data_IF_424148799340
#
_entry.id   IF_424148799340
#
_cell.length_a   1.000
_cell.length_b   1.000
_cell.length_c   1.000
_cell.angle_alpha   90.00
_cell.angle_beta   90.00
_cell.angle_gamma   90.00
#
_symmetry.space_group_name_H-M   'P 1'
#
loop_
_entity.id
_entity.type
_entity.pdbx_description
1 polymer ?
#
# COMPACT_ATOMS: atom_id res chain seq x y z
N UNK A 1 -54.68 25.80 13.43
CA UNK A 1 -53.59 24.49 13.69
C UNK A 1 -52.57 24.34 12.99
N UNK A 2 -50.91 24.37 12.68
CA UNK A 2 -50.38 24.27 11.87
C UNK A 2 -49.96 23.12 11.97
N UNK A 3 -49.89 22.77 10.68
CA UNK A 3 -49.47 21.05 10.29
C UNK A 3 -47.78 21.06 9.99
N UNK A 4 -46.81 20.93 10.79
CA UNK A 4 -45.57 21.27 9.88
C UNK A 4 -45.40 19.28 10.05
N UNK A 5 -44.92 19.31 8.73
CA UNK A 5 -44.42 17.86 8.06
C UNK A 5 -43.39 17.94 7.37
N UNK A 6 -42.45 16.88 7.35
CA UNK A 6 -41.26 16.87 6.30
C UNK A 6 -40.46 15.35 5.96
N UNK A 7 -39.46 15.60 5.73
CA UNK A 7 -38.64 14.99 5.25
C UNK A 7 -37.38 15.14 5.57
N UNK A 8 -36.64 14.22 6.47
CA UNK A 8 -35.28 14.66 7.38
C UNK A 8 -34.16 13.38 6.98
N UNK A 9 -33.03 13.66 6.80
CA UNK A 9 -32.22 12.70 6.74
C UNK A 9 -31.39 12.75 8.33
N UNK A 10 -31.52 11.60 9.06
CA UNK A 10 -30.76 11.54 10.44
C UNK A 10 -29.67 10.26 9.96
N UNK A 11 -28.62 10.99 10.71
CA UNK A 11 -27.32 10.15 10.24
C UNK A 11 -26.87 9.24 11.80
N UNK A 12 -27.01 8.23 11.47
CA UNK A 12 -26.35 7.30 12.82
C UNK A 12 -24.75 6.94 12.33
N UNK A 13 -23.85 6.88 13.55
CA UNK A 13 -22.59 6.25 13.43
C UNK A 13 -22.68 4.74 13.18
N UNK A 14 -22.07 3.75 12.32
CA UNK A 14 -22.15 2.78 11.54
C UNK A 14 -20.78 2.28 12.28
N UNK A 15 -19.71 3.21 12.41
CA UNK A 15 -18.22 2.64 13.03
C UNK A 15 -17.45 3.73 12.82
N UNK A 16 -16.03 3.19 13.30
CA UNK A 16 -15.14 3.95 13.76
C UNK A 16 -13.89 3.75 13.80
N UNK A 17 -13.04 4.24 13.60
CA UNK A 17 -11.51 3.95 13.33
C UNK A 17 -10.76 5.06 12.94
N UNK A 18 -9.34 4.46 12.43
CA UNK A 18 -8.04 5.42 11.83
C UNK A 18 -7.87 4.82 10.65
N UNK A 19 -7.96 6.11 9.77
CA UNK A 19 -8.00 6.03 8.29
C UNK A 19 -6.92 7.71 7.61
N UNK A 20 -6.18 7.06 6.61
CA UNK A 20 -5.41 8.34 6.13
C UNK A 20 -6.14 9.65 5.94
N UNK A 21 -6.34 10.53 6.11
CA UNK A 21 -7.04 11.84 6.06
C UNK A 21 -6.04 12.90 4.73
N UNK A 22 -6.61 12.85 3.57
CA UNK A 22 -6.09 13.34 2.43
C UNK A 22 -5.88 14.98 2.60
N UNK A 23 -7.00 15.35 3.37
CA UNK A 23 -7.18 17.11 3.95
C UNK A 23 -6.30 17.10 5.12
N UNK A 24 -6.15 16.16 5.86
CA UNK A 24 -5.08 16.35 7.17
C UNK A 24 -3.39 16.21 6.98
N UNK A 25 -3.48 15.30 5.88
CA UNK A 25 -2.14 14.65 5.49
C UNK A 25 -1.75 13.98 6.29
N UNK A 26 -2.25 13.03 6.77
CA UNK A 26 -1.89 12.29 8.07
C UNK A 26 -3.17 11.15 8.58
N UNK A 27 -2.78 10.47 9.37
CA UNK A 27 -3.75 9.33 10.18
C UNK A 27 -4.64 9.87 11.30
N UNK A 28 -5.91 9.58 11.00
CA UNK A 28 -6.99 10.41 11.99
C UNK A 28 -8.37 9.95 12.05
N UNK A 29 -8.95 9.96 13.08
CA UNK A 29 -9.88 8.93 13.45
C UNK A 29 -10.66 8.96 12.60
N UNK A 30 -12.03 8.85 12.14
CA UNK A 30 -13.08 8.63 11.29
C UNK A 30 -14.63 8.28 12.03
N UNK A 31 -15.47 8.90 11.96
CA UNK A 31 -16.58 8.47 11.78
C UNK A 31 -17.46 7.58 10.94
N UNK A 32 -17.75 6.49 10.46
CA UNK A 32 -18.27 6.15 9.52
C UNK A 32 -20.15 6.12 9.77
N UNK A 33 -20.60 7.06 8.82
CA UNK A 33 -22.27 7.43 9.18
C UNK A 33 -22.85 6.83 7.97
N UNK A 34 -24.31 6.41 8.22
CA UNK A 34 -25.05 6.01 7.03
C UNK A 34 -26.26 6.98 7.69
N UNK A 35 -26.84 7.22 6.88
CA UNK A 35 -27.94 8.29 6.65
C UNK A 35 -29.57 7.25 6.58
N UNK A 36 -30.48 7.88 7.07
CA UNK A 36 -31.98 7.10 7.02
C UNK A 36 -32.67 8.49 6.83
N UNK A 37 -33.29 8.65 6.05
CA UNK A 37 -34.54 9.05 5.73
C UNK A 37 -35.96 9.15 6.63
N UNK A 38 -36.29 9.72 6.69
CA UNK A 38 -37.56 9.76 7.95
C UNK A 38 -38.81 10.48 7.17
N UNK A 39 -40.20 10.48 7.77
CA UNK A 39 -40.96 11.35 7.72
C UNK A 39 -41.09 11.52 9.44
N UNK A 40 -41.26 13.15 9.36
CA UNK A 40 -41.42 13.80 10.07
C UNK A 40 -42.59 14.50 10.73
N UNK A 41 -43.02 14.16 11.81
CA UNK A 41 -44.70 15.38 12.10
C UNK A 41 -44.00 15.97 13.25
N UNK A 42 -44.15 17.33 13.60
CA UNK A 42 -43.60 17.98 14.37
C UNK A 42 -42.12 18.22 14.86
N UNK A 43 -41.66 17.88 13.74
CA UNK A 43 -39.89 17.78 13.80
C UNK A 43 -39.61 16.26 14.57
N UNK A 44 -40.58 15.47 15.13
CA UNK A 44 -40.46 14.00 15.55
C UNK A 44 -40.53 13.01 14.73
N UNK A 45 -39.34 12.42 14.07
CA UNK A 45 -38.90 11.16 13.39
C UNK A 45 -39.92 10.18 13.68
N UNK A 46 -41.00 9.75 12.87
CA UNK A 46 -42.18 8.74 12.86
C UNK A 46 -41.82 7.54 12.01
N UNK A 47 -41.72 8.05 11.15
CA UNK A 47 -42.17 6.39 9.92
C UNK A 47 -40.34 6.93 9.52
N UNK A 48 -39.39 5.33 9.53
CA UNK A 48 -38.63 5.36 8.71
C UNK A 48 -38.68 5.03 7.70
N UNK A 49 -37.66 5.93 6.10
CA UNK A 49 -37.95 5.21 4.68
C UNK A 49 -36.77 4.86 4.39
N UNK A 50 -36.43 4.67 3.33
CA UNK A 50 -35.23 4.64 2.21
C UNK A 50 -33.74 4.91 3.35
N UNK A 51 -32.79 4.33 3.09
CA UNK A 51 -31.50 4.47 3.15
C UNK A 51 -30.98 5.61 1.94
N UNK A 52 -30.37 6.86 2.37
CA UNK A 52 -29.75 7.96 1.69
C UNK A 52 -28.19 7.74 1.36
N UNK A 53 -27.46 6.95 2.13
CA UNK A 53 -25.98 6.42 1.27
C UNK A 53 -25.72 6.85 2.55
N UNK A 54 -24.01 6.13 2.73
CA UNK A 54 -23.33 6.20 3.35
C UNK A 54 -22.01 7.21 3.14
N UNK A 55 -21.52 7.43 4.16
CA UNK A 55 -19.91 8.64 4.24
C UNK A 55 -19.07 8.11 4.93
N UNK A 56 -17.40 8.62 5.15
CA UNK A 56 -16.53 8.44 6.61
C UNK A 56 -16.23 9.98 6.79
N UNK A 57 -16.72 10.31 7.68
CA UNK A 57 -16.10 11.70 8.12
C UNK A 57 -14.74 11.41 9.17
N UNK A 58 -13.59 12.47 8.40
CA UNK A 58 -12.76 12.75 9.41
C UNK A 58 -13.27 13.62 10.56
N UNK A 59 -12.55 13.03 12.04
CA UNK A 59 -13.36 13.76 12.84
C UNK A 59 -12.68 14.81 13.29
N UNK A 60 -11.47 15.26 12.77
CA UNK A 60 -10.32 16.75 12.98
C UNK A 60 -10.67 17.93 12.10
N UNK A 61 -10.96 17.36 10.52
CA UNK A 61 -11.04 18.47 9.55
C UNK A 61 -12.99 18.48 9.22
N UNK A 62 -13.32 17.29 9.12
CA UNK A 62 -15.36 17.49 9.04
C UNK A 62 -15.34 16.91 7.17
N UNK A 63 -14.31 16.85 6.93
CA UNK A 63 -14.47 16.36 5.25
C UNK A 63 -14.89 14.82 5.35
N UNK A 64 -15.76 14.82 4.59
CA UNK A 64 -17.06 13.72 4.03
C UNK A 64 -16.06 12.88 3.06
N UNK A 65 -15.76 11.79 3.13
CA UNK A 65 -14.96 10.79 2.24
C UNK A 65 -16.39 9.39 1.94
N UNK A 66 -16.22 9.36 0.31
CA UNK A 66 -16.92 7.93 0.44
C UNK A 66 -16.49 6.78 1.00
N UNK A 67 -17.56 5.61 1.25
CA UNK A 67 -16.82 4.39 2.13
C UNK A 67 -15.37 3.91 1.85
N UNK A 68 -15.50 3.83 0.66
CA UNK A 68 -13.98 3.44 0.16
C UNK A 68 -12.73 4.00 0.32
N UNK A 69 -12.63 5.49 0.46
CA UNK A 69 -11.05 5.66 1.95
C UNK A 69 -10.61 4.59 2.44
N UNK A 70 -11.79 4.09 3.29
CA UNK A 70 -11.10 2.61 4.27
C UNK A 70 -10.46 1.55 3.84
N UNK A 71 -10.76 1.49 2.71
CA UNK A 71 -9.32 0.76 1.72
C UNK A 71 -8.10 0.85 1.49
N UNK A 72 -7.87 1.85 1.90
CA UNK A 72 -6.38 2.65 1.81
C UNK A 72 -5.52 2.42 2.95
N UNK A 73 -4.31 2.00 2.68
CA UNK A 73 -4.18 1.67 4.11
C UNK A 73 -3.58 2.83 4.89
N UNK A 74 -3.44 2.72 6.03
CA UNK A 74 -2.79 4.28 7.09
C UNK A 74 -1.16 4.68 7.20
N UNK A 75 -0.66 5.38 7.11
CA UNK A 75 0.97 6.00 7.11
C UNK A 75 1.47 4.64 8.34
N UNK A 76 0.49 4.25 9.11
CA UNK A 76 1.12 3.94 10.47
C UNK A 76 0.93 1.81 9.51
N UNK A 77 0.34 1.94 8.93
CA UNK A 77 0.22 0.28 7.98
C UNK A 77 1.44 0.41 7.16
N UNK A 78 1.75 1.44 6.11
CA UNK A 78 2.80 1.89 5.37
C UNK A 78 3.85 1.18 5.95
N UNK A 79 4.17 2.06 6.99
CA UNK A 79 5.62 1.97 7.50
C UNK A 79 5.99 0.86 8.44
N UNK A 80 5.21 0.15 8.13
CA UNK A 80 5.67 -1.50 9.35
C UNK A 80 5.61 -2.54 8.11
N UNK A 81 4.89 -2.07 6.79
CA UNK A 81 4.69 -3.68 5.79
C UNK A 81 5.68 -3.01 4.80
N UNK A 82 6.03 -1.60 4.44
CA UNK A 82 7.09 -1.54 3.32
C UNK A 82 8.71 -2.21 3.72
N UNK A 83 8.80 -2.00 4.64
CA UNK A 83 10.65 -1.71 5.04
C UNK A 83 10.49 -3.75 5.23
N UNK A 84 9.44 -4.38 5.73
CA UNK A 84 9.61 -6.14 5.88
C UNK A 84 9.17 -6.44 4.05
N UNK A 85 8.67 -5.87 3.51
CA UNK A 85 8.66 -6.15 1.89
C UNK A 85 10.32 -5.98 1.13
N UNK A 86 10.01 -4.81 1.35
CA UNK A 86 11.94 -4.33 0.50
C UNK A 86 12.82 -5.19 0.99
N UNK A 87 13.18 -5.65 2.01
CA UNK A 87 14.15 -6.53 2.81
C UNK A 87 13.87 -7.83 2.18
N UNK A 88 12.28 -8.25 2.22
CA UNK A 88 12.60 -9.94 1.20
C UNK A 88 12.66 -9.70 -0.11
N UNK A 89 12.04 -8.19 -0.59
CA UNK A 89 12.40 -8.52 -2.34
C UNK A 89 13.94 -8.35 -2.83
N UNK A 90 14.32 -7.91 -1.67
CA UNK A 90 15.73 -7.50 -1.96
C UNK A 90 16.76 -8.52 -2.00
N UNK A 91 16.50 -9.14 -0.80
CA UNK A 91 17.29 -10.34 -0.10
C UNK A 91 16.79 -11.52 -1.25
N UNK A 92 15.99 -11.65 -2.33
CA UNK A 92 15.02 -12.40 -2.82
C UNK A 92 16.07 -12.38 -4.38
N UNK A 93 15.85 -11.12 -4.41
CA UNK A 93 17.21 -10.30 -5.85
C UNK A 93 18.43 -10.44 -6.17
N UNK A 94 19.12 -10.45 -4.36
CA UNK A 94 20.49 -11.05 -4.04
C UNK A 94 20.36 -12.25 -4.32
N UNK A 95 20.05 -13.10 -3.92
CA UNK A 95 19.84 -14.84 -3.67
C UNK A 95 19.67 -15.19 -5.30
N UNK A 96 18.96 -14.57 -6.45
CA UNK A 96 19.08 -15.24 -7.70
C UNK A 96 20.14 -14.59 -8.63
N UNK A 97 20.68 -13.42 -7.90
CA UNK A 97 22.01 -12.93 -8.67
C UNK A 97 23.03 -13.36 -7.84
N UNK A 98 24.54 -12.42 -7.80
CA UNK A 98 25.62 -12.60 -7.38
C UNK A 98 25.07 -12.08 -5.78
N UNK A 99 25.54 -13.43 -4.94
CA UNK A 99 25.50 -12.53 -3.23
C UNK A 99 26.69 -11.97 -2.96
N UNK A 100 27.31 -12.19 -3.44
CA UNK A 100 28.96 -11.65 -3.31
C UNK A 100 29.21 -10.02 -3.57
N UNK A 101 27.92 -9.54 -5.29
CA UNK A 101 28.60 -8.59 -5.28
C UNK A 101 28.41 -7.49 -4.42
N UNK A 102 29.33 -6.61 -4.04
CA UNK A 102 29.51 -5.49 -2.84
C UNK A 102 28.39 -4.29 -3.66
N UNK A 103 28.57 -3.88 -4.86
CA UNK A 103 27.73 -3.12 -5.80
C UNK A 103 25.91 -3.65 -5.50
N UNK A 104 25.33 -4.54 -5.85
CA UNK A 104 24.21 -4.82 -5.81
C UNK A 104 23.87 -5.44 -3.77
N UNK A 105 24.90 -5.62 -3.25
CA UNK A 105 24.46 -5.65 -1.60
C UNK A 105 24.12 -3.85 -0.86
N UNK A 106 24.97 -2.89 -1.32
CA UNK A 106 25.24 -1.47 -0.94
C UNK A 106 23.85 -1.08 -2.08
N UNK A 107 23.79 -1.45 -2.95
CA UNK A 107 22.22 -0.89 -3.55
C UNK A 107 20.67 -1.73 -2.58
N UNK A 108 21.47 -2.83 -2.15
CA UNK A 108 19.85 -3.22 -1.25
C UNK A 108 19.58 -2.61 -0.05
N UNK A 109 20.59 -2.62 0.92
CA UNK A 109 20.60 -1.92 1.74
C UNK A 109 20.34 -0.46 1.72
N UNK A 110 20.70 0.39 0.44
CA UNK A 110 20.19 1.47 0.39
C UNK A 110 18.90 1.51 -0.02
N UNK A 111 18.34 0.46 -0.76
CA UNK A 111 16.43 0.59 -0.58
C UNK A 111 16.30 0.43 0.43
N UNK A 112 16.51 -0.58 1.14
CA UNK A 112 15.77 -1.15 2.87
C UNK A 112 16.05 0.07 3.62
N UNK A 113 16.65 0.91 3.37
CA UNK A 113 16.77 1.67 4.27
C UNK A 113 15.81 3.18 4.25
N UNK A 114 15.59 3.48 2.48
CA UNK A 114 14.49 4.33 2.24
C UNK A 114 13.50 3.75 2.12
N UNK A 115 12.90 2.31 2.39
CA UNK A 115 11.92 2.18 2.73
C UNK A 115 11.43 2.22 4.11
N UNK A 116 12.34 2.56 5.06
CA UNK A 116 12.32 2.91 6.44
C UNK A 116 12.80 2.02 7.42
N UNK A 117 13.62 1.36 7.37
CA UNK A 117 14.42 0.50 8.41
C UNK A 117 15.74 0.98 7.96
N UNK A 118 16.10 2.31 8.84
CA UNK A 118 17.31 2.77 8.73
C UNK A 118 18.53 2.10 9.06
N UNK A 119 18.24 1.42 10.43
CA UNK A 119 19.08 1.01 10.73
C UNK A 119 19.72 -0.75 10.78
N UNK A 120 19.16 -0.89 8.98
CA UNK A 120 19.67 -1.73 8.50
C UNK A 120 20.88 -2.00 7.89
N UNK A 121 21.49 -2.56 7.63
CA UNK A 121 23.09 -3.01 7.07
C UNK A 121 23.29 -4.17 6.72
N UNK A 122 24.57 -3.94 6.20
CA UNK A 122 24.77 -5.24 5.28
C UNK A 122 25.53 -6.49 5.81
N UNK A 123 25.31 -6.73 6.85
CA UNK A 123 25.43 -7.66 7.80
C UNK A 123 23.82 -8.82 8.24
N UNK A 124 23.17 -8.10 7.86
CA UNK A 124 21.67 -8.48 8.16
C UNK A 124 21.21 -9.36 6.85
N UNK A 125 21.87 -8.61 5.78
CA UNK A 125 21.58 -9.42 4.44
C UNK A 125 21.73 -10.76 4.24
N UNK A 126 22.31 -11.53 5.18
CA UNK A 126 23.06 -13.10 5.21
C UNK A 126 22.19 -13.42 5.71
N UNK A 127 21.69 -12.86 7.13
CA UNK A 127 20.30 -13.37 7.88
C UNK A 127 18.74 -13.71 7.25
N UNK A 128 18.22 -12.16 6.41
CA UNK A 128 17.31 -12.33 5.75
C UNK A 128 17.38 -13.13 4.43
N UNK A 129 18.47 -13.84 3.75
CA UNK A 129 18.88 -14.17 2.64
C UNK A 129 18.66 -15.75 3.16
N UNK A 130 18.81 -16.38 4.33
CA UNK A 130 18.53 -17.90 4.68
C UNK A 130 17.20 -17.79 5.45
N UNK A 131 16.53 -16.82 5.07
CA UNK A 131 15.14 -17.08 5.49
C UNK A 131 13.89 -17.98 4.29
N UNK A 132 12.88 -18.79 5.07
CA UNK A 132 12.36 -19.82 3.91
C UNK A 132 11.51 -18.88 2.76
N UNK A 133 11.43 -19.29 1.51
CA UNK A 133 10.36 -18.83 0.76
C UNK A 133 8.84 -18.23 1.28
N UNK A 134 8.26 -19.12 1.98
CA UNK A 134 7.20 -18.97 2.76
C UNK A 134 7.25 -17.60 3.23
N UNK A 135 8.11 -17.43 3.94
CA UNK A 135 8.05 -15.83 4.84
C UNK A 135 8.32 -14.92 3.94
N UNK A 136 9.18 -15.13 2.55
CA UNK A 136 9.11 -13.89 1.18
C UNK A 136 8.08 -13.48 1.00
N UNK A 137 7.42 -14.60 0.31
CA UNK A 137 6.14 -14.54 -0.11
C UNK A 137 5.03 -13.82 1.15
N UNK A 138 4.86 -13.99 1.55
CA UNK A 138 4.21 -13.65 3.24
C UNK A 138 4.37 -12.31 2.81
N UNK A 139 5.83 -11.78 3.50
CA UNK A 139 5.97 -10.40 3.38
C UNK A 139 5.90 -9.55 2.23
N UNK A 140 5.95 -10.19 1.26
CA UNK A 140 5.21 -9.50 -0.01
C UNK A 140 3.34 -9.43 -0.30
N UNK A 141 3.24 -10.88 -0.02
CA UNK A 141 2.03 -10.27 0.41
C UNK A 141 1.19 -9.19 0.96
N UNK A 142 2.40 -9.22 2.52
CA UNK A 142 1.26 -8.18 3.29
C UNK A 142 1.88 -6.79 2.43
N UNK A 143 3.38 -6.54 2.36
CA UNK A 143 3.40 -5.03 1.44
C UNK A 143 1.97 -5.20 0.32
N UNK A 144 1.90 -5.60 -0.58
CA UNK A 144 0.88 -5.46 -2.08
C UNK A 144 -0.20 -5.15 -1.51
N UNK A 145 -0.89 -5.92 -0.33
CA UNK A 145 -1.90 -5.29 0.23
C UNK A 145 -2.10 -3.42 0.71
N UNK A 146 -1.21 -3.29 0.61
CA UNK A 146 -0.54 -1.95 1.00
C UNK A 146 -0.28 -0.72 -0.16
N UNK A 147 0.13 -1.31 -0.93
CA UNK A 147 0.87 -0.35 -2.37
C UNK A 147 -0.35 0.03 -3.16
N UNK A 148 -0.47 1.28 -3.55
CA UNK A 148 -1.08 1.46 -4.99
C UNK A 148 -0.67 0.53 -5.98
N UNK A 149 -1.44 1.10 -7.17
CA UNK A 149 -0.67 0.38 -8.35
C UNK A 149 0.94 1.05 -8.90
N UNK A 150 0.87 2.43 -8.52
CA UNK A 150 2.37 3.09 -8.74
C UNK A 150 3.23 2.70 -8.19
N UNK A 151 2.95 2.82 -6.98
CA UNK A 151 3.90 2.42 -5.95
C UNK A 151 3.84 0.55 -6.15
N UNK A 152 3.39 0.04 -6.81
CA UNK A 152 4.08 -1.22 -7.13
C UNK A 152 4.88 -1.02 -8.37
N UNK A 153 4.67 -0.89 -8.89
CA UNK A 153 5.37 -0.28 -10.07
C UNK A 153 7.28 -0.04 -9.60
N UNK A 154 6.54 1.44 -8.50
CA UNK A 154 7.78 1.86 -8.29
C UNK A 154 9.11 0.85 -7.64
N UNK A 155 8.20 -0.18 -6.24
CA UNK A 155 8.66 -1.08 -6.21
C UNK A 155 9.61 -2.08 -6.77
N UNK A 156 8.49 -2.43 -7.52
CA UNK A 156 9.24 -3.29 -8.51
C UNK A 156 10.46 -2.96 -9.47
N UNK A 157 10.42 -1.88 -9.75
CA UNK A 157 11.60 -0.77 -10.14
C UNK A 157 12.72 -0.73 -9.14
N UNK A 158 12.42 -0.75 -7.88
CA UNK A 158 13.66 -0.71 -6.87
C UNK A 158 14.41 -1.79 -7.03
N UNK A 159 13.51 -3.15 -6.94
CA UNK A 159 14.44 -4.44 -6.96
C UNK A 159 14.97 -4.71 -8.58
N UNK A 160 14.65 -4.19 -9.13
CA UNK A 160 15.25 -4.38 -10.62
C UNK A 160 16.69 -3.72 -10.73
N UNK A 161 16.41 -2.40 -9.82
CA UNK A 161 17.89 -1.53 -9.65
C UNK A 161 18.86 -2.42 -8.99
N UNK A 162 18.55 -2.94 -8.05
CA UNK A 162 19.42 -4.15 -7.30
C UNK A 162 19.93 -5.05 -7.78
N UNK A 163 19.15 -5.59 -8.99
CA UNK A 163 19.74 -6.80 -9.89
C UNK A 163 20.79 -6.26 -10.64
N UNK A 164 20.82 -4.97 -11.47
CA UNK A 164 21.34 -4.28 -11.97
C UNK A 164 22.65 -3.59 -11.76
N UNK A 165 22.83 -3.60 -10.50
CA UNK A 165 23.78 -2.69 -9.89
C UNK A 165 25.11 -3.07 -10.41
N UNK A 166 25.32 -4.40 -10.40
CA UNK A 166 26.58 -5.05 -10.79
C UNK A 166 26.19 -5.77 -12.36
N UNK A 167 25.60 -5.07 -12.88
CA UNK A 167 25.39 -5.48 -14.60
C UNK A 167 24.30 -5.97 -15.47
N UNK A 168 23.86 -6.21 -16.47
CA UNK A 168 22.82 -6.55 -16.97
C UNK A 168 21.94 -8.03 -16.42
N UNK A 169 20.65 -7.52 -15.72
CA UNK A 169 19.77 -8.67 -15.32
C UNK A 169 20.18 -9.87 -15.98
N UNK A 170 20.83 -10.86 -15.05
CA UNK A 170 20.57 -12.43 -15.89
C UNK A 170 19.04 -13.25 -15.57
N UNK A 171 18.97 -13.77 -16.03
CA UNK A 171 17.96 -14.81 -16.50
C UNK A 171 17.20 -15.38 -15.22
N UNK A 172 18.20 -15.63 -14.27
CA UNK A 172 17.67 -15.59 -12.55
C UNK A 172 17.18 -15.16 -12.01
N UNK A 173 17.61 -13.44 -12.10
CA UNK A 173 17.00 -12.57 -11.31
C UNK A 173 15.73 -11.88 -12.30
N UNK A 174 15.34 -11.81 -13.48
CA UNK A 174 14.62 -11.74 -14.39
C UNK A 174 13.33 -12.28 -14.02
N UNK A 175 13.29 -13.82 -13.96
CA UNK A 175 12.58 -14.63 -13.22
C UNK A 175 11.84 -14.29 -11.59
N UNK A 176 13.26 -14.22 -10.74
CA UNK A 176 12.74 -13.46 -9.59
C UNK A 176 11.94 -12.05 -9.74
N UNK A 177 12.54 -10.86 -10.65
CA UNK A 177 11.31 -10.13 -10.65
C UNK A 177 10.09 -10.06 -11.04
N UNK A 178 10.22 -11.30 -11.97
CA UNK A 178 8.24 -11.71 -12.33
C UNK A 178 7.74 -12.13 -11.55
N UNK A 179 8.35 -12.99 -10.36
CA UNK A 179 7.79 -13.72 -9.29
C UNK A 179 7.74 -12.35 -8.35
N UNK A 180 8.11 -11.55 -8.13
CA UNK A 180 7.60 -10.53 -7.03
C UNK A 180 6.63 -9.48 -7.47
N UNK A 181 6.77 -9.01 -8.93
CA UNK A 181 5.35 -8.70 -9.87
C UNK A 181 3.91 -9.81 -9.08
N UNK A 182 4.18 -10.52 -9.95
CA UNK A 182 2.91 -11.28 -9.78
C UNK A 182 2.62 -11.56 -8.19
N UNK A 183 3.37 -11.82 -6.38
CA UNK A 183 2.89 -11.51 -5.62
C UNK A 183 2.77 -10.23 -5.08
N UNK A 184 3.32 -9.20 -5.70
CA UNK A 184 2.54 -7.81 -5.64
C UNK A 184 1.24 -7.69 -6.33
N UNK A 185 0.59 -8.36 -7.46
CA UNK A 185 -0.65 -8.81 -8.04
C UNK A 185 -0.28 -7.69 -9.32
N UNK A 186 0.25 -7.34 -9.61
CA UNK A 186 0.69 -7.21 -11.03
C UNK A 186 0.22 -8.08 -12.03
N UNK A 187 0.30 -7.06 -13.26
CA UNK A 187 -0.28 -7.81 -14.40
C UNK A 187 1.30 -8.68 -15.51
N UNK A 188 1.31 -9.61 -16.05
CA UNK A 188 2.58 -9.74 -16.51
C UNK A 188 3.22 -8.64 -17.86
N UNK A 189 2.31 -8.07 -18.02
CA UNK A 189 2.64 -6.92 -18.91
C UNK A 189 2.77 -5.61 -18.45
N UNK A 190 2.28 -5.16 -17.28
CA UNK A 190 3.62 -4.37 -16.05
C UNK A 190 4.19 -4.59 -15.84
N UNK A 191 4.55 -6.03 -15.31
CA UNK A 191 6.25 -6.33 -15.03
C UNK A 191 7.12 -6.38 -16.04
N UNK A 192 6.82 -6.81 -17.21
CA UNK A 192 7.67 -6.13 -18.57
C UNK A 192 8.09 -4.88 -19.06
N UNK A 193 7.26 -4.35 -18.70
CA UNK A 193 6.97 -2.97 -19.21
C UNK A 193 7.53 -1.82 -17.73
N UNK A 194 7.31 -2.06 -16.45
CA UNK A 194 8.49 -1.74 -15.75
C UNK A 194 10.36 -2.30 -15.65
N UNK A 195 10.29 -3.37 -15.52
CA UNK A 195 12.01 -4.34 -16.24
C UNK A 195 12.38 -3.51 -17.03
N UNK A 196 11.85 -3.34 -18.55
CA UNK A 196 12.37 -2.81 -19.90
C UNK A 196 12.40 -1.52 -19.33
N UNK A 197 11.01 -0.49 -18.84
CA UNK A 197 12.15 0.60 -18.05
C UNK A 197 13.06 0.82 -17.56
N UNK A 198 13.28 0.38 -16.70
CA UNK A 198 14.43 0.12 -15.51
C UNK A 198 15.67 -0.09 -16.33
N UNK A 199 15.38 -0.79 -16.92
CA UNK A 199 17.25 -1.34 -18.09
C UNK A 199 17.50 -0.29 -18.93
N UNK A 200 16.66 0.04 -19.54
CA UNK A 200 16.78 1.82 -20.64
C UNK A 200 17.33 2.40 -19.82
N UNK A 201 16.53 2.91 -18.35
CA UNK A 201 17.11 4.11 -17.63
C UNK A 201 18.88 3.95 -17.37
N UNK A 202 18.30 2.48 -17.18
CA UNK A 202 20.44 2.19 -17.02
C UNK A 202 21.54 2.38 -17.95
N UNK A 203 20.87 2.33 -18.97
CA UNK A 203 21.33 2.51 -19.97
C UNK A 203 21.97 3.56 -20.51
N UNK A 204 21.31 4.75 -20.43
CA UNK A 204 21.20 6.13 -20.34
C UNK A 204 22.31 7.18 -19.35
N UNK A 205 22.50 6.35 -18.19
CA UNK A 205 23.75 7.03 -17.28
C UNK A 205 24.89 6.32 -16.77
#
# INVERSE_FOLDING_TARGET
MLLIWGLRVFYHTVGQGTFHCRTCGGDRQYRHRAGRRFFTLFFIPIIPLNKTGEHVQCTTCKTRYVPGVLSLPTAAQMQAALPAGMRAAATAMLVAGDRGSAAARQRAVAAIQAAGAQDYADAHLDRDAAQPAEAIRAALGQVARQLTPDAKEWFLAEIVRIGMADGPLHDSERRVAEMIAMDLGMTQAQAVGVVTMAERSAQQN
#
